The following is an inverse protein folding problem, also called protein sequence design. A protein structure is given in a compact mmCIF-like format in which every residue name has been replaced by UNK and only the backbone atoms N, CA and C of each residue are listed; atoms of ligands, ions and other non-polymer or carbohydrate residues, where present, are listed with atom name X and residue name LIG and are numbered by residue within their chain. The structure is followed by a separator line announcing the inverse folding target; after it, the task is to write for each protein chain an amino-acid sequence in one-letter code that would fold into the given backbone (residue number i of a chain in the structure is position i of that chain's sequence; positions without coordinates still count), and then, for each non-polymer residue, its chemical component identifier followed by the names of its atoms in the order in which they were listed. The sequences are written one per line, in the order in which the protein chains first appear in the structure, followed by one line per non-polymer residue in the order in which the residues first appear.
data_IF_212485121192
#
_entry.id   IF_212485121192
#
_cell.length_a   1.000
_cell.length_b   1.000
_cell.length_c   1.000
_cell.angle_alpha   90.00
_cell.angle_beta   90.00
_cell.angle_gamma   90.00
#
_symmetry.space_group_name_H-M   'P 1'
#
loop_
_entity.id
_entity.type
_entity.pdbx_description
1 polymer ?
#
# COMPACT_ATOMS: atom_id res chain seq x y z
N UNK A 1 -6.25 3.35 -67.78
CA UNK A 1 -5.07 2.97 -67.44
C UNK A 1 -4.74 3.69 -66.29
N UNK A 2 -5.17 2.65 -65.16
CA UNK A 2 -5.02 3.64 -63.52
C UNK A 2 -3.08 3.62 -63.36
N UNK A 3 -2.05 4.72 -63.29
CA UNK A 3 -1.05 4.36 -62.75
C UNK A 3 -0.76 3.59 -61.45
N UNK A 4 0.33 2.59 -62.15
CA UNK A 4 0.54 1.53 -60.69
C UNK A 4 1.79 2.05 -59.59
N UNK A 5 2.22 3.16 -60.19
CA UNK A 5 3.12 3.98 -59.07
C UNK A 5 2.12 4.78 -58.35
N UNK A 6 0.76 5.52 -58.90
CA UNK A 6 0.03 6.24 -57.87
C UNK A 6 -0.23 5.33 -56.62
N UNK A 7 -0.62 4.37 -56.97
CA UNK A 7 -1.16 3.09 -55.89
C UNK A 7 -0.32 2.89 -54.88
N UNK A 8 1.33 2.78 -55.42
CA UNK A 8 2.25 2.80 -54.62
C UNK A 8 2.42 3.74 -53.65
N UNK A 9 2.23 5.01 -54.38
CA UNK A 9 2.60 6.11 -53.32
C UNK A 9 1.39 6.46 -52.47
N UNK A 10 0.15 6.06 -52.40
CA UNK A 10 -0.90 5.97 -51.37
C UNK A 10 -0.46 4.95 -50.70
N UNK A 11 -0.15 3.61 -50.70
CA UNK A 11 0.02 2.87 -49.80
C UNK A 11 1.35 2.83 -48.52
N UNK A 12 2.11 3.55 -49.57
CA UNK A 12 3.49 3.57 -48.47
C UNK A 12 2.77 5.27 -47.43
N UNK A 13 1.98 5.81 -48.10
CA UNK A 13 1.51 7.24 -47.06
C UNK A 13 0.81 6.76 -46.15
N UNK A 14 -0.16 5.56 -46.15
CA UNK A 14 -0.91 5.13 -44.98
C UNK A 14 0.08 4.65 -44.53
N UNK A 15 0.91 3.32 -44.85
CA UNK A 15 1.85 2.99 -43.56
C UNK A 15 2.20 3.97 -42.94
N UNK A 16 2.90 5.19 -43.71
CA UNK A 16 3.81 5.90 -42.47
C UNK A 16 2.93 6.82 -41.41
N UNK A 17 1.58 6.84 -41.99
CA UNK A 17 0.59 7.80 -41.09
C UNK A 17 0.19 6.96 -39.94
N UNK A 18 0.03 5.38 -40.65
CA UNK A 18 -0.36 4.44 -39.07
C UNK A 18 0.93 4.30 -37.79
N UNK A 19 1.86 4.40 -38.30
CA UNK A 19 3.22 4.52 -37.66
C UNK A 19 3.26 5.72 -37.15
N UNK A 20 2.81 6.82 -37.29
CA UNK A 20 2.84 8.55 -36.86
C UNK A 20 1.79 8.29 -35.69
N UNK A 21 0.61 7.71 -36.10
CA UNK A 21 -0.65 7.60 -35.19
C UNK A 21 -0.29 6.36 -33.73
N UNK A 22 0.01 5.16 -33.93
CA UNK A 22 0.86 4.72 -32.91
C UNK A 22 1.61 5.31 -32.10
N UNK A 23 2.77 6.11 -32.62
CA UNK A 23 3.83 6.63 -31.82
C UNK A 23 3.54 8.21 -31.14
N UNK A 24 2.68 8.58 -31.89
CA UNK A 24 1.46 9.48 -30.54
C UNK A 24 0.63 8.95 -30.24
N UNK A 25 -0.37 8.17 -30.12
CA UNK A 25 -0.81 7.15 -28.95
C UNK A 25 0.01 6.47 -27.48
N UNK A 26 1.67 5.90 -27.90
CA UNK A 26 2.66 5.68 -27.16
C UNK A 26 2.64 6.78 -26.36
N UNK A 27 3.33 7.84 -27.24
CA UNK A 27 4.06 8.61 -26.49
C UNK A 27 2.75 9.55 -25.31
N UNK A 28 1.29 9.63 -25.86
CA UNK A 28 0.53 10.59 -24.98
C UNK A 28 0.38 9.35 -23.96
N UNK A 29 0.08 8.45 -23.80
CA UNK A 29 -0.29 7.33 -22.95
C UNK A 29 0.73 7.50 -21.90
N UNK A 30 2.12 7.15 -22.03
CA UNK A 30 3.32 7.21 -21.16
C UNK A 30 3.39 9.05 -20.49
N UNK A 31 3.11 9.79 -20.86
CA UNK A 31 3.55 11.21 -20.63
C UNK A 31 2.06 11.30 -19.90
N UNK A 32 0.49 11.02 -20.15
CA UNK A 32 -0.71 10.90 -19.39
C UNK A 32 -0.28 9.88 -18.08
N UNK A 33 0.11 8.79 -18.23
CA UNK A 33 1.05 7.70 -17.11
C UNK A 33 1.77 8.62 -16.21
N UNK A 34 2.13 9.53 -16.99
CA UNK A 34 3.55 9.80 -15.89
C UNK A 34 3.03 11.04 -14.98
N UNK A 35 2.63 12.28 -15.86
CA UNK A 35 1.89 13.11 -15.29
C UNK A 35 0.58 12.79 -13.81
N UNK A 36 -0.26 11.53 -14.19
CA UNK A 36 -0.98 11.09 -13.29
C UNK A 36 -0.28 10.60 -12.39
N UNK A 37 0.98 9.82 -12.31
CA UNK A 37 1.62 9.76 -11.07
C UNK A 37 2.07 10.97 -10.55
N UNK A 38 2.93 11.89 -11.18
CA UNK A 38 3.09 13.00 -10.58
C UNK A 38 2.07 14.19 -9.74
N UNK A 39 1.02 14.44 -10.18
CA UNK A 39 -0.20 14.81 -9.82
C UNK A 39 -0.57 14.34 -8.44
N UNK A 40 -0.78 12.37 -8.53
CA UNK A 40 -1.21 12.16 -7.57
C UNK A 40 -0.13 11.93 -6.13
N UNK A 41 1.26 11.90 -6.41
CA UNK A 41 2.01 12.37 -5.45
C UNK A 41 2.32 13.72 -5.29
N UNK A 42 1.61 14.91 -5.89
CA UNK A 42 1.83 16.30 -5.66
C UNK A 42 0.80 16.84 -4.71
N UNK A 43 -0.44 15.87 -5.10
CA UNK A 43 -1.58 15.92 -4.17
C UNK A 43 -2.42 15.15 -3.23
N UNK A 44 -1.85 14.29 -3.22
CA UNK A 44 -2.49 13.05 -2.74
C UNK A 44 -1.64 12.83 -1.10
N UNK A 45 -1.06 14.19 -0.95
CA UNK A 45 -0.83 14.26 0.80
C UNK A 45 -1.73 15.54 0.92
N UNK A 46 -3.00 15.30 0.81
CA UNK A 46 -3.77 15.89 1.45
C UNK A 46 -4.25 15.66 2.88
N UNK A 47 -3.08 15.75 3.97
CA UNK A 47 -3.83 15.60 5.45
C UNK A 47 -4.96 16.30 5.79
N UNK A 48 -6.01 15.92 6.06
CA UNK A 48 -7.01 16.76 6.19
C UNK A 48 -7.19 16.89 7.92
N UNK A 49 -6.92 18.00 8.55
CA UNK A 49 -7.05 17.91 9.86
C UNK A 49 -7.96 18.70 9.98
N UNK A 50 -9.17 17.90 10.53
CA UNK A 50 -10.77 18.21 10.78
C UNK A 50 -10.70 18.75 12.12
N UNK A 51 -10.33 20.19 12.19
CA UNK A 51 -10.72 20.79 13.92
C UNK A 51 -11.75 21.21 13.57
N UNK A 52 -13.37 20.82 14.26
CA UNK A 52 -14.15 21.59 14.20
C UNK A 52 -14.74 21.20 15.43
N UNK A 53 -14.53 21.06 16.73
CA UNK A 53 -15.59 21.45 17.52
C UNK A 53 -16.76 21.13 17.59
N UNK A 54 -17.15 19.65 18.02
CA UNK A 54 -18.33 18.76 18.17
C UNK A 54 -18.55 19.41 20.09
N UNK A 55 -18.12 20.62 20.69
CA UNK A 55 -19.49 20.68 21.56
C UNK A 55 -20.45 20.56 21.53
N UNK A 56 -21.20 19.08 22.44
CA UNK A 56 -22.03 19.14 23.09
C UNK A 56 -22.41 17.47 24.10
N UNK A 57 -22.76 17.60 24.80
CA UNK A 57 -22.97 16.00 25.70
C UNK A 57 -22.37 15.17 26.54
N UNK A 58 -22.47 15.74 27.90
CA UNK A 58 -21.76 15.12 29.32
C UNK A 58 -21.83 13.45 29.86
N UNK A 59 -21.03 13.21 30.37
CA UNK A 59 -20.95 11.69 30.91
C UNK A 59 -20.79 10.37 30.43
N UNK A 60 -20.17 9.91 29.96
CA UNK A 60 -19.72 8.56 29.60
C UNK A 60 -17.74 9.20 29.59
N UNK A 61 -16.88 8.33 29.96
CA UNK A 61 -15.75 8.30 29.14
C UNK A 61 -15.67 8.38 27.92
N UNK A 62 -15.59 9.30 27.27
CA UNK A 62 -15.82 9.10 25.79
C UNK A 62 -14.25 9.23 25.54
N UNK A 63 -13.44 7.83 25.52
CA UNK A 63 -12.47 7.51 25.41
C UNK A 63 -12.57 7.84 23.46
N UNK A 64 -12.62 9.28 23.13
CA UNK A 64 -13.22 9.36 21.58
C UNK A 64 -11.46 8.96 20.47
N UNK A 65 -11.40 7.84 20.50
CA UNK A 65 -10.66 7.50 19.63
C UNK A 65 -10.75 7.77 17.91
N UNK A 66 -9.44 8.71 18.00
CA UNK A 66 -9.46 9.24 16.21
C UNK A 66 -9.20 7.97 15.76
N UNK A 67 -8.24 7.12 15.80
CA UNK A 67 -7.92 6.00 14.82
C UNK A 67 -8.43 4.75 15.69
N UNK A 68 -9.82 3.42 14.80
CA UNK A 68 -9.56 2.14 15.62
C UNK A 68 -8.48 1.17 14.47
N UNK A 69 -7.66 0.43 15.18
CA UNK A 69 -6.80 -0.59 14.84
C UNK A 69 -7.25 -1.71 14.97
N UNK A 70 -8.08 -2.30 13.92
CA UNK A 70 -8.58 -3.58 14.11
C UNK A 70 -7.22 -4.95 13.62
N UNK A 71 -7.17 -5.59 14.93
CA UNK A 71 -5.93 -6.74 14.69
C UNK A 71 -4.54 -6.49 15.49
N UNK A 72 -4.14 -7.05 16.20
CA UNK A 72 -2.75 -7.17 16.86
C UNK A 72 -1.83 -7.90 16.52
N UNK A 73 -1.59 -8.57 14.89
CA UNK A 73 -1.10 -8.82 14.10
C UNK A 73 -0.11 -8.05 13.71
N UNK A 74 1.30 -8.33 12.58
CA UNK A 74 2.28 -7.48 12.35
C UNK A 74 1.57 -6.85 11.47
N UNK A 75 0.97 -6.34 10.88
CA UNK A 75 0.24 -4.84 10.21
C UNK A 75 -0.23 -3.92 11.42
N UNK A 76 -0.70 -4.60 12.60
CA UNK A 76 -1.27 -3.88 13.52
C UNK A 76 -0.77 -2.89 14.66
N UNK A 77 0.47 -3.76 14.42
CA UNK A 77 1.34 -3.34 15.45
C UNK A 77 2.57 -2.30 14.69
N UNK A 78 2.76 -2.25 13.72
CA UNK A 78 3.41 -1.62 12.54
C UNK A 78 2.48 -0.32 12.56
N UNK A 79 1.39 -0.48 12.10
CA UNK A 79 0.31 0.76 12.15
C UNK A 79 0.61 1.67 13.71
N UNK A 80 0.52 0.92 14.68
CA UNK A 80 0.71 1.34 15.66
C UNK A 80 1.81 1.92 16.11
N UNK A 81 2.92 1.71 16.01
CA UNK A 81 4.15 2.10 15.84
C UNK A 81 4.39 3.08 15.10
N UNK A 82 3.76 3.30 14.11
CA UNK A 82 4.13 4.66 13.16
C UNK A 82 3.10 5.31 13.72
N UNK A 83 2.07 5.55 14.73
CA UNK A 83 1.68 6.25 14.22
C UNK A 83 1.97 7.41 16.00
N UNK A 84 2.76 6.17 16.62
CA UNK A 84 3.31 6.58 17.84
C UNK A 84 4.72 7.44 17.49
N UNK A 85 5.44 7.05 16.13
CA UNK A 85 6.40 7.59 15.55
C UNK A 85 5.96 9.30 15.05
N UNK A 86 5.14 9.45 14.39
CA UNK A 86 4.05 10.57 14.43
C UNK A 86 3.20 11.08 15.07
N UNK A 87 3.43 10.84 16.40
CA UNK A 87 2.67 12.05 17.41
C UNK A 87 1.12 11.91 17.96
N UNK A 88 0.87 10.50 17.02
CA UNK A 88 -0.97 10.13 17.14
C UNK A 88 -0.49 9.09 17.89
N UNK A 89 -1.12 9.52 19.41
CA UNK A 89 -1.27 8.61 20.18
C UNK A 89 -2.45 8.05 20.53
N UNK A 90 -3.95 9.06 20.31
CA UNK A 90 -5.32 9.08 20.51
C UNK A 90 -5.84 7.85 19.44
N UNK A 91 -5.25 6.50 19.28
CA UNK A 91 -5.74 4.86 18.87
C UNK A 91 -6.21 4.21 19.99
N UNK A 92 -6.95 3.20 19.20
CA UNK A 92 -7.21 1.80 19.75
C UNK A 92 -6.65 0.75 19.21
N UNK A 93 -6.24 -0.71 19.72
CA UNK A 93 -6.13 -1.84 19.31
C UNK A 93 -7.42 -2.27 19.60
N UNK A 94 -7.94 -3.25 18.44
CA UNK A 94 -8.83 -4.33 18.93
C UNK A 94 -8.06 -5.66 18.64
N UNK A 95 -8.13 -6.77 19.33
CA UNK A 95 -8.32 -7.74 18.88
C UNK A 95 -8.75 -8.45 19.45
N UNK A 96 -9.16 -9.82 18.83
CA UNK A 96 -10.38 -10.64 18.83
C UNK A 96 -10.18 -11.85 19.34
N UNK A 97 -8.52 -12.14 19.73
CA UNK A 97 -8.26 -13.12 20.23
C UNK A 97 -7.44 -12.83 21.68
N UNK A 98 -7.63 -13.55 22.65
CA UNK A 98 -7.13 -13.37 24.22
C UNK A 98 -5.78 -12.48 24.03
N UNK A 99 -4.79 -12.92 23.11
CA UNK A 99 -3.17 -12.71 22.70
C UNK A 99 -3.05 -11.68 21.25
N UNK A 100 -1.81 -10.86 21.50
CA UNK A 100 -0.97 -10.79 20.34
C UNK A 100 -0.71 -11.84 19.62
N UNK A 101 -0.51 -11.40 18.22
CA UNK A 101 0.51 -12.15 17.64
C UNK A 101 -0.43 -12.49 15.55
N UNK A 102 -1.81 -12.40 15.89
CA UNK A 102 -2.69 -12.36 14.59
C UNK A 102 -2.35 -13.91 13.82
N UNK A 103 -1.47 -14.00 12.75
CA UNK A 103 -1.29 -15.32 11.82
C UNK A 103 -0.70 -16.24 13.02
N UNK A 104 0.35 -15.90 13.73
CA UNK A 104 1.16 -16.39 14.94
C UNK A 104 0.10 -17.18 16.35
N UNK A 105 -0.77 -16.45 16.06
CA UNK A 105 -1.67 -16.72 17.27
C UNK A 105 -2.69 -17.99 17.24
N UNK A 106 -3.45 -17.32 15.64
CA UNK A 106 -4.47 -18.27 15.32
C UNK A 106 -4.52 -19.31 14.69
N UNK A 107 -3.00 -19.65 14.32
CA UNK A 107 -2.04 -21.28 13.93
C UNK A 107 -1.76 -21.70 14.68
N UNK A 108 -1.91 -22.82 15.01
CA UNK A 108 -1.22 -23.35 16.11
C UNK A 108 -1.00 -25.50 15.98
N UNK A 109 -1.35 -25.48 14.68
CA UNK A 109 -1.37 -27.21 14.29
C UNK A 109 0.15 -27.21 14.03
N UNK A 110 0.54 -28.84 14.16
CA UNK A 110 2.11 -29.10 14.42
C UNK A 110 2.27 -28.32 12.52
N UNK A 111 3.78 -28.28 12.76
CA UNK A 111 4.46 -27.98 11.72
C UNK A 111 4.51 -26.59 11.27
N UNK A 112 3.66 -25.50 11.91
CA UNK A 112 3.39 -24.16 11.21
C UNK A 112 4.88 -23.62 11.45
N UNK A 113 5.18 -22.92 10.30
CA UNK A 113 6.19 -21.99 10.36
C UNK A 113 6.50 -20.91 9.08
N UNK A 114 7.25 -20.42 9.38
CA UNK A 114 7.32 -19.25 8.37
C UNK A 114 8.21 -20.12 7.37
N UNK A 115 7.78 -19.38 5.83
CA UNK A 115 8.85 -19.65 4.60
C UNK A 115 9.71 -18.55 4.27
N UNK A 116 9.34 -16.94 5.04
CA UNK A 116 10.94 -16.24 4.67
C UNK A 116 11.43 -16.97 6.31
N UNK A 117 12.97 -16.35 5.67
CA UNK A 117 14.44 -16.63 6.22
C UNK A 117 13.74 -15.63 7.85
N UNK A 118 13.95 -16.48 9.05
CA UNK A 118 13.57 -15.98 10.46
C UNK A 118 14.05 -13.58 10.68
N UNK A 119 15.34 -14.26 9.74
CA UNK A 119 16.28 -12.89 9.64
C UNK A 119 15.66 -11.39 8.64
N UNK A 120 14.77 -12.33 7.72
CA UNK A 120 14.49 -11.32 7.16
C UNK A 120 12.50 -10.87 7.59
N UNK A 121 12.18 -11.99 8.42
CA UNK A 121 11.29 -11.65 9.34
C UNK A 121 10.96 -11.06 10.27
N UNK A 122 11.40 -9.77 10.22
CA UNK A 122 11.60 -9.07 11.15
C UNK A 122 11.19 -7.39 10.60
N UNK A 123 10.64 -6.52 11.43
CA UNK A 123 10.04 -5.36 11.30
C UNK A 123 11.80 -4.58 11.33
N UNK A 124 11.62 -3.92 10.04
CA UNK A 124 13.20 -3.32 9.79
C UNK A 124 14.00 -2.20 10.42
N UNK A 125 12.96 -1.84 11.60
CA UNK A 125 13.77 -1.14 12.73
C UNK A 125 13.86 -1.68 14.05
N UNK A 126 13.41 -3.15 13.83
CA UNK A 126 13.61 -3.74 15.16
C UNK A 126 14.15 -5.12 15.06
N UNK A 127 15.08 -5.63 14.49
CA UNK A 127 15.68 -6.85 13.80
C UNK A 127 16.05 -7.68 15.20
N UNK A 128 15.80 -9.11 15.45
CA UNK A 128 16.28 -9.70 16.13
C UNK A 128 17.43 -10.53 16.04
N UNK A 129 18.34 -10.91 16.61
CA UNK A 129 19.59 -11.15 16.28
C UNK A 129 19.72 -12.79 16.82
N UNK A 130 18.89 -13.10 17.52
CA UNK A 130 18.81 -14.38 18.63
C UNK A 130 18.04 -15.91 17.86
N UNK A 131 17.66 -15.66 16.45
CA UNK A 131 16.39 -16.39 16.19
C UNK A 131 17.22 -18.47 16.30
N UNK A 132 16.45 -19.28 17.11
CA UNK A 132 17.13 -20.47 16.88
C UNK A 132 16.67 -21.12 15.93
N UNK A 133 16.15 -21.37 14.76
CA UNK A 133 16.14 -21.52 13.56
C UNK A 133 16.33 -20.76 12.02
N UNK A 134 16.43 -21.23 11.52
CA UNK A 134 16.48 -20.35 9.97
C UNK A 134 15.11 -20.23 9.42
N UNK A 135 14.00 -20.90 9.45
CA UNK A 135 12.72 -20.90 9.45
C UNK A 135 11.98 -20.92 10.82
N UNK A 136 11.42 -19.77 10.94
CA UNK A 136 10.49 -19.90 12.46
C UNK A 136 9.67 -20.40 12.63
N UNK A 137 9.91 -20.90 13.58
CA UNK A 137 8.44 -21.88 13.90
C UNK A 137 7.52 -21.27 14.58
N UNK A 138 6.32 -21.71 14.77
CA UNK A 138 5.06 -21.31 15.83
C UNK A 138 5.52 -21.39 17.36
N UNK A 139 5.74 -20.36 17.87
CA UNK A 139 6.01 -20.35 19.10
C UNK A 139 5.16 -21.22 20.35
#
# INVERSE_FOLDING_TARGET
MGNILSYRLDISLLILGYFIVISISLILGFIGHFIYWLLYDSFGRYKKRTKRKLKLINNQQNNEYYVIIIGTGFSGLGMAIKMNELGMDNYILLERHSHIGGTWYANQYPGCACDVPSNLYSFSFEPYPKWSHYFSRQP
#
